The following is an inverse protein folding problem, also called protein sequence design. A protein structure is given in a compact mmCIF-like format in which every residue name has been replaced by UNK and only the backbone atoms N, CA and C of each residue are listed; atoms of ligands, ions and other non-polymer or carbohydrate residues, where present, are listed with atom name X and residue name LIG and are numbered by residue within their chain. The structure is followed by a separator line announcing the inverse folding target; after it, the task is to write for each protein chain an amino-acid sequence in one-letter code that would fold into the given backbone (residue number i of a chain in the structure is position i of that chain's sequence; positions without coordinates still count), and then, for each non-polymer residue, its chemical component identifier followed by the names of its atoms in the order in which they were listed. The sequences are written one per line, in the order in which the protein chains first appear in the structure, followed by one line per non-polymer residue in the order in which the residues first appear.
data_IF_515283747592
#
_entry.id   IF_515283747592
#
_cell.length_a   1.000
_cell.length_b   1.000
_cell.length_c   1.000
_cell.angle_alpha   90.00
_cell.angle_beta   90.00
_cell.angle_gamma   90.00
#
_symmetry.space_group_name_H-M   'P 1'
#
loop_
_entity.id
_entity.type
_entity.pdbx_description
1 polymer ?
#
# COMPACT_ATOMS: atom_id res chain seq x y z
N UNK A 1 36.06 43.87 37.52
CA UNK A 1 34.70 43.38 37.67
C UNK A 1 34.08 43.51 36.66
N UNK A 2 33.68 42.25 35.71
CA UNK A 2 33.53 42.16 34.49
C UNK A 2 33.77 40.67 33.60
N UNK A 3 33.23 39.55 34.13
CA UNK A 3 33.14 38.33 33.45
C UNK A 3 32.71 38.37 32.06
N UNK A 4 33.47 38.13 30.99
CA UNK A 4 32.92 37.65 29.57
C UNK A 4 32.56 36.04 29.67
N UNK A 5 30.93 35.86 30.37
CA UNK A 5 30.12 34.46 30.37
C UNK A 5 29.95 34.47 28.76
N UNK A 6 30.31 33.16 28.38
CA UNK A 6 30.35 32.23 27.16
C UNK A 6 29.20 31.98 27.38
N UNK A 7 28.08 32.11 26.18
CA UNK A 7 26.47 31.77 25.71
C UNK A 7 26.83 30.77 24.10
N UNK A 8 27.11 29.73 24.17
CA UNK A 8 27.18 28.79 23.29
C UNK A 8 25.87 28.77 23.26
N UNK A 9 25.34 28.99 21.91
CA UNK A 9 23.34 28.65 21.95
C UNK A 9 23.58 27.40 21.50
N UNK A 10 23.26 26.31 22.20
CA UNK A 10 23.20 24.89 21.83
C UNK A 10 21.83 24.82 20.97
N UNK A 11 21.87 25.14 19.59
CA UNK A 11 20.86 24.83 18.68
C UNK A 11 20.47 23.39 18.99
N UNK A 12 20.03 22.79 19.74
CA UNK A 12 19.15 21.36 19.33
C UNK A 12 18.35 21.07 18.18
N UNK A 13 18.85 21.41 17.39
CA UNK A 13 18.18 20.48 16.57
C UNK A 13 16.90 19.32 17.01
N UNK A 14 16.07 19.54 17.24
CA UNK A 14 14.75 18.68 17.55
C UNK A 14 14.67 17.95 15.84
N UNK A 15 15.49 17.18 15.91
CA UNK A 15 14.88 16.19 14.40
C UNK A 15 13.52 15.70 14.77
N UNK A 16 12.61 16.06 14.73
CA UNK A 16 11.44 15.67 15.22
C UNK A 16 11.37 13.89 14.48
N UNK A 17 11.28 12.83 14.90
CA UNK A 17 11.33 12.06 14.17
C UNK A 17 9.92 11.78 13.67
N UNK A 18 9.96 11.74 12.10
CA UNK A 18 9.30 11.89 10.97
C UNK A 18 8.70 10.40 11.55
N UNK A 19 7.49 10.47 12.69
CA UNK A 19 6.80 9.18 12.65
C UNK A 19 6.14 8.35 11.42
N UNK A 20 6.14 7.18 11.31
CA UNK A 20 6.09 6.72 9.97
C UNK A 20 4.65 6.31 10.27
N UNK A 21 4.04 6.37 9.45
CA UNK A 21 2.59 6.17 8.96
C UNK A 21 2.49 4.72 9.79
N UNK A 22 1.24 4.88 10.69
CA UNK A 22 1.01 3.17 10.68
C UNK A 22 0.21 2.47 9.25
N UNK A 23 0.55 0.99 9.18
CA UNK A 23 -0.04 0.55 8.35
C UNK A 23 -1.83 0.31 9.03
N UNK A 24 -2.66 0.46 7.56
CA UNK A 24 -4.18 0.13 7.86
C UNK A 24 -4.35 -1.53 8.38
N UNK A 25 -3.19 -2.38 7.93
CA UNK A 25 -3.52 -3.41 8.24
C UNK A 25 -2.17 -4.46 7.67
N UNK A 26 -1.82 -5.59 8.03
CA UNK A 26 -0.78 -6.35 7.48
C UNK A 26 -2.02 -8.00 7.59
N UNK A 27 -1.03 -8.75 6.88
CA UNK A 27 -1.67 -9.88 6.69
C UNK A 27 0.10 -11.08 6.15
N UNK A 28 0.19 -12.00 7.62
CA UNK A 28 1.20 -13.36 7.89
C UNK A 28 -0.02 -14.43 7.80
N UNK A 29 0.72 -15.02 6.63
CA UNK A 29 -0.09 -16.18 6.23
C UNK A 29 1.02 -17.38 7.38
N UNK A 30 0.09 -17.68 8.46
CA UNK A 30 0.81 -18.86 9.31
C UNK A 30 0.50 -20.39 8.69
N UNK A 31 0.40 -20.47 7.99
CA UNK A 31 0.54 -21.80 6.75
C UNK A 31 1.95 -21.44 6.51
N UNK A 32 2.20 -20.61 5.91
CA UNK A 32 3.74 -20.25 5.08
C UNK A 32 4.76 -19.85 6.15
N UNK A 33 5.73 -20.29 5.62
CA UNK A 33 7.14 -20.00 6.99
C UNK A 33 8.04 -19.91 6.00
N UNK A 34 9.40 -19.10 5.92
CA UNK A 34 10.52 -19.22 5.36
C UNK A 34 11.24 -20.39 5.53
N UNK A 35 11.50 -21.34 4.71
CA UNK A 35 11.93 -22.37 4.30
C UNK A 35 13.78 -22.38 4.51
N UNK A 36 14.47 -21.28 4.64
CA UNK A 36 15.60 -21.71 4.29
C UNK A 36 16.45 -20.01 4.67
N UNK A 37 17.41 -19.79 4.57
CA UNK A 37 18.37 -18.63 5.17
C UNK A 37 18.47 -18.01 3.65
N UNK A 38 18.55 -18.73 2.54
CA UNK A 38 18.94 -18.71 1.23
C UNK A 38 17.40 -17.51 0.74
N UNK A 39 16.29 -18.15 1.38
CA UNK A 39 14.85 -18.06 1.20
C UNK A 39 14.53 -16.40 1.82
N UNK A 40 14.91 -16.49 3.03
CA UNK A 40 15.38 -14.85 3.98
C UNK A 40 16.17 -13.97 2.97
N UNK A 41 17.23 -14.45 2.46
CA UNK A 41 18.27 -13.45 1.52
C UNK A 41 17.40 -12.86 0.13
N UNK A 42 16.88 -14.00 -0.09
CA UNK A 42 15.86 -13.74 -1.40
C UNK A 42 14.64 -12.89 -1.04
N UNK A 43 14.10 -12.63 -0.18
CA UNK A 43 13.21 -11.59 0.05
C UNK A 43 13.60 -10.73 0.36
N UNK A 44 14.78 -10.49 1.17
CA UNK A 44 15.12 -9.03 1.44
C UNK A 44 15.39 -8.21 0.14
N UNK A 45 16.23 -9.12 -0.74
CA UNK A 45 16.89 -8.95 -2.44
C UNK A 45 15.33 -8.02 -2.94
N UNK A 46 14.26 -9.20 -2.60
CA UNK A 46 13.13 -8.91 -3.54
C UNK A 46 12.70 -7.58 -2.78
N UNK A 47 12.58 -7.27 -1.79
CA UNK A 47 12.47 -5.91 -0.92
C UNK A 47 12.75 -4.98 -1.59
N UNK A 48 14.39 -4.58 -1.72
CA UNK A 48 14.88 -4.02 -2.25
C UNK A 48 14.67 -3.53 -3.70
N UNK A 49 14.28 -4.31 -4.23
CA UNK A 49 13.79 -4.44 -5.85
C UNK A 49 12.30 -3.77 -6.28
N UNK A 50 11.40 -4.07 -5.01
CA UNK A 50 9.95 -3.65 -4.89
C UNK A 50 9.94 -2.03 -4.55
N UNK A 51 11.01 -1.96 -3.84
CA UNK A 51 10.75 -0.41 -3.17
C UNK A 51 11.62 0.51 -4.58
N UNK A 52 12.76 0.01 -4.91
CA UNK A 52 13.27 0.77 -6.28
C UNK A 52 12.19 1.04 -7.35
N UNK A 53 12.29 0.05 -7.86
CA UNK A 53 10.83 -0.38 -8.67
C UNK A 53 9.70 0.20 -8.29
N UNK A 54 8.87 0.13 -7.53
CA UNK A 54 7.48 1.49 -7.24
C UNK A 54 8.15 2.88 -7.26
N UNK A 55 9.05 3.30 -6.62
CA UNK A 55 9.80 4.59 -6.44
C UNK A 55 9.56 5.35 -7.65
N UNK A 56 10.55 4.02 -8.85
CA UNK A 56 10.01 5.01 -10.30
C UNK A 56 8.93 4.55 -10.80
N UNK A 57 8.23 3.71 -10.93
CA UNK A 57 7.11 2.91 -12.13
C UNK A 57 5.94 3.25 -11.32
N UNK A 58 5.93 3.43 -9.98
CA UNK A 58 4.53 3.46 -9.20
C UNK A 58 3.74 2.09 -8.51
N UNK A 59 4.54 0.89 -9.07
CA UNK A 59 3.85 -0.29 -9.37
C UNK A 59 5.51 -1.25 -10.29
N UNK A 60 5.79 -2.38 -9.73
CA UNK A 60 6.30 -3.44 -9.82
C UNK A 60 5.55 -4.43 -9.71
N UNK A 61 5.73 -5.91 -10.25
CA UNK A 61 5.61 -7.40 -10.18
C UNK A 61 6.74 -7.84 -10.32
N UNK A 62 7.53 -8.38 -9.71
CA UNK A 62 9.34 -8.94 -9.82
C UNK A 62 9.33 -10.51 -8.78
N UNK A 63 10.24 -11.61 -9.55
CA UNK A 63 10.91 -12.29 -8.55
C UNK A 63 12.41 -12.18 -8.03
N UNK A 64 12.71 -13.00 -6.97
CA UNK A 64 13.90 -13.01 -6.87
C UNK A 64 14.31 -14.89 -5.78
N UNK A 65 15.62 -14.78 -6.36
CA UNK A 65 16.16 -16.04 -6.33
C UNK A 65 15.82 -17.14 -7.57
N UNK A 66 15.90 -18.71 -7.33
CA UNK A 66 15.57 -19.58 -8.36
C UNK A 66 15.69 -21.08 -7.27
N UNK A 67 14.45 -21.93 -8.04
CA UNK A 67 14.06 -23.21 -7.98
C UNK A 67 13.64 -22.88 -6.64
N UNK A 68 13.84 -24.03 -5.62
CA UNK A 68 13.04 -24.10 -4.08
C UNK A 68 12.72 -22.86 -3.46
N UNK A 69 13.90 -21.80 -3.67
CA UNK A 69 14.01 -20.98 -3.05
C UNK A 69 13.78 -19.40 -3.56
N UNK A 70 13.14 -19.42 -4.95
CA UNK A 70 12.57 -18.57 -5.52
C UNK A 70 11.06 -17.43 -4.62
N UNK A 71 11.07 -16.56 -4.97
CA UNK A 71 10.43 -15.76 -4.18
C UNK A 71 9.63 -14.64 -5.03
N UNK A 72 8.47 -14.51 -5.44
CA UNK A 72 7.30 -13.43 -5.74
C UNK A 72 7.16 -12.15 -5.20
N UNK A 73 7.38 -11.24 -5.80
CA UNK A 73 6.54 -10.30 -4.92
C UNK A 73 6.16 -9.18 -6.06
N UNK A 74 4.72 -8.14 -5.33
CA UNK A 74 4.81 -6.80 -6.02
C UNK A 74 4.36 -5.77 -5.14
N UNK A 75 4.75 -4.82 -5.57
CA UNK A 75 4.36 -3.50 -4.63
C UNK A 75 3.44 -2.40 -5.80
N UNK A 76 2.86 -1.49 -5.32
CA UNK A 76 2.41 -0.68 -5.63
C UNK A 76 1.34 0.60 -5.35
N UNK A 77 2.14 2.01 -5.84
CA UNK A 77 1.29 3.37 -4.82
C UNK A 77 0.16 3.10 -5.46
N UNK A 78 -0.65 3.85 -4.47
CA UNK A 78 -1.89 4.53 -5.03
C UNK A 78 -2.09 5.27 -6.25
N UNK A 79 -2.49 5.15 -6.95
CA UNK A 79 -2.12 5.78 -8.96
C UNK A 79 -2.67 7.50 -8.46
N UNK A 80 -3.14 8.24 -7.67
CA UNK A 80 -3.36 9.66 -7.50
C UNK A 80 -2.33 10.13 -6.78
N UNK A 81 -1.43 9.21 -5.71
CA UNK A 81 -0.63 10.04 -4.65
C UNK A 81 0.65 10.64 -5.83
N UNK A 82 1.50 11.60 -5.10
CA UNK A 82 2.53 12.31 -5.43
C UNK A 82 3.73 10.94 -5.17
N UNK A 83 4.82 11.52 -6.74
CA UNK A 83 6.47 10.06 -6.10
C UNK A 83 6.79 10.51 -4.75
N UNK A 84 6.51 11.87 -4.10
CA UNK A 84 7.38 11.42 -2.77
C UNK A 84 6.35 10.83 -1.41
N UNK A 85 5.27 10.70 -1.57
CA UNK A 85 4.08 10.14 -0.95
C UNK A 85 4.21 8.38 -1.11
N UNK A 86 4.24 8.29 -2.32
CA UNK A 86 4.63 6.89 -2.78
C UNK A 86 5.80 6.51 -2.29
N UNK A 87 7.04 7.17 -2.68
CA UNK A 87 8.54 6.21 -1.67
C UNK A 87 8.22 6.42 -0.28
N UNK A 88 7.68 7.46 0.54
CA UNK A 88 8.27 7.64 1.65
C UNK A 88 7.19 6.33 2.31
N UNK A 89 5.85 5.82 1.96
CA UNK A 89 4.76 5.12 1.49
C UNK A 89 5.47 3.42 1.36
N UNK A 90 6.54 3.72 0.21
CA UNK A 90 6.73 2.37 0.21
C UNK A 90 8.34 2.00 1.02
N UNK A 91 8.59 3.18 1.03
CA UNK A 91 10.17 2.61 2.12
C UNK A 91 9.57 1.95 3.60
N UNK A 92 8.65 2.70 4.17
CA UNK A 92 8.03 2.35 5.40
C UNK A 92 7.39 1.37 5.74
N UNK A 93 6.59 1.04 4.40
CA UNK A 93 6.06 -0.60 4.04
C UNK A 93 7.34 -1.62 4.19
N UNK A 94 8.41 -1.54 3.46
CA UNK A 94 9.23 -2.60 3.55
C UNK A 94 10.03 -2.70 4.69
N UNK A 95 10.12 -1.74 5.42
CA UNK A 95 10.70 -1.98 7.14
C UNK A 95 9.48 -2.40 7.66
N UNK A 96 8.05 -2.07 7.73
CA UNK A 96 7.12 -2.81 8.62
C UNK A 96 6.98 -4.27 8.49
N UNK A 97 6.77 -4.34 7.31
CA UNK A 97 6.73 -6.40 6.71
C UNK A 97 7.51 -7.05 7.56
N UNK A 98 9.05 -6.79 7.78
CA UNK A 98 9.94 -7.22 8.01
C UNK A 98 10.00 -7.75 9.53
N UNK A 99 9.15 -6.58 10.27
CA UNK A 99 9.22 -6.44 11.88
C UNK A 99 7.58 -6.91 12.12
N UNK A 100 6.74 -7.22 11.18
CA UNK A 100 5.12 -7.63 11.35
C UNK A 100 4.99 -8.82 10.80
N UNK A 101 5.77 -9.37 9.86
CA UNK A 101 5.33 -10.94 9.37
C UNK A 101 6.80 -11.46 9.50
N UNK A 102 7.59 -11.60 10.69
CA UNK A 102 9.35 -12.07 10.48
C UNK A 102 9.59 -12.89 10.35
N UNK A 103 8.51 -14.46 9.96
CA UNK A 103 8.97 -16.00 9.14
C UNK A 103 7.95 -15.96 8.17
N UNK A 104 7.15 -15.20 8.12
CA UNK A 104 5.84 -15.91 7.20
C UNK A 104 6.48 -15.75 5.68
N UNK A 105 6.35 -16.19 4.63
CA UNK A 105 6.66 -16.42 3.59
C UNK A 105 5.35 -16.04 2.20
N UNK A 106 4.22 -15.79 2.69
CA UNK A 106 3.11 -14.98 1.99
C UNK A 106 2.86 -13.96 3.51
N UNK A 107 3.25 -12.83 2.53
CA UNK A 107 3.06 -11.49 3.54
C UNK A 107 2.72 -10.57 2.72
N UNK A 108 2.01 -9.55 3.58
CA UNK A 108 1.16 -8.59 2.80
C UNK A 108 0.85 -7.33 3.73
N UNK A 109 0.81 -6.06 3.02
CA UNK A 109 0.51 -4.86 4.16
C UNK A 109 0.42 -3.83 3.68
N UNK A 110 -1.03 -3.47 3.72
CA UNK A 110 -1.83 -2.46 3.38
C UNK A 110 -1.53 -1.00 3.95
N UNK A 111 -0.92 0.05 3.38
CA UNK A 111 -0.91 1.33 3.70
C UNK A 111 -2.20 2.48 3.19
N UNK A 112 -2.44 3.78 3.55
CA UNK A 112 -3.60 4.32 2.45
C UNK A 112 -3.09 5.03 1.67
N UNK A 113 -1.81 4.84 0.83
CA UNK A 113 -1.27 4.96 -0.31
C UNK A 113 -0.11 4.17 -0.69
N UNK A 114 -0.04 3.10 -0.61
CA UNK A 114 0.72 1.81 -1.37
C UNK A 114 0.51 0.31 -0.83
N UNK A 115 0.78 -0.40 -1.24
CA UNK A 115 0.59 -1.98 -0.81
C UNK A 115 1.47 -2.58 -1.59
N UNK A 116 2.48 -4.12 -0.59
CA UNK A 116 3.34 -4.37 -0.64
C UNK A 116 2.56 -6.21 -0.62
N UNK A 117 3.29 -7.28 -1.21
CA UNK A 117 2.88 -8.37 -1.17
C UNK A 117 4.00 -9.35 -1.31
N UNK A 118 4.91 -10.38 -0.92
CA UNK A 118 5.42 -11.33 -1.24
C UNK A 118 4.79 -13.01 -0.79
N UNK A 119 5.34 -13.68 -1.63
CA UNK A 119 5.10 -14.89 -1.30
C UNK A 119 6.18 -16.30 -2.23
N UNK A 120 6.33 -17.35 -1.51
CA UNK A 120 6.99 -18.39 -2.10
C UNK A 120 6.04 -19.18 -3.85
N UNK A 121 5.19 -18.70 -3.42
CA UNK A 121 4.59 -19.20 -4.74
C UNK A 121 4.20 -17.64 -5.71
N UNK A 122 3.75 -18.00 -6.93
CA UNK A 122 3.48 -17.51 -8.40
C UNK A 122 2.38 -17.03 -7.51
N UNK A 123 2.17 -15.35 -7.20
CA UNK A 123 0.48 -15.47 -7.48
C UNK A 123 0.09 -14.12 -8.29
N UNK A 124 1.32 -14.38 -9.77
CA UNK A 124 0.78 -13.37 -10.39
C UNK A 124 -0.37 -13.45 -11.22
N UNK A 125 -1.35 -12.38 -11.56
CA UNK A 125 -2.32 -12.74 -12.15
C UNK A 125 -4.01 -13.62 -12.24
N UNK A 126 -3.27 -14.00 -10.27
CA UNK A 126 -4.46 -14.67 -9.95
C UNK A 126 -5.49 -14.39 -8.62
N UNK A 127 -6.56 -14.34 -9.12
CA UNK A 127 -7.43 -13.32 -8.09
C UNK A 127 -7.42 -14.13 -6.56
N UNK A 128 -7.34 -13.13 -5.76
CA UNK A 128 -7.15 -13.51 -4.38
C UNK A 128 -8.10 -12.74 -3.62
N UNK A 129 -9.12 -13.32 -2.95
CA UNK A 129 -10.27 -12.97 -2.52
C UNK A 129 -10.32 -13.30 -1.07
N UNK A 130 -9.25 -13.91 -0.56
CA UNK A 130 -9.48 -14.47 0.75
C UNK A 130 -9.23 -13.99 2.28
N UNK A 131 -8.49 -12.51 2.19
CA UNK A 131 -8.46 -11.79 2.72
C UNK A 131 -8.96 -10.34 2.43
N UNK A 132 -9.35 -9.33 3.62
CA UNK A 132 -9.75 -8.66 3.12
C UNK A 132 -10.33 -7.10 4.67
N UNK A 133 -10.07 -6.15 4.21
CA UNK A 133 -10.25 -5.73 5.76
C UNK A 133 -11.22 -4.87 5.32
N UNK A 134 -12.17 -4.33 6.56
CA UNK A 134 -13.89 -3.35 6.52
C UNK A 134 -13.29 -2.36 7.36
N UNK A 135 -13.28 -1.15 7.06
CA UNK A 135 -13.18 -0.18 8.01
C UNK A 135 -14.62 0.66 7.41
N UNK A 136 -14.94 1.03 8.21
CA UNK A 136 -16.62 1.86 8.74
C UNK A 136 -16.69 2.87 9.24
N UNK A 137 -17.14 4.06 9.04
CA UNK A 137 -17.83 5.14 9.82
C UNK A 137 -18.98 4.85 10.97
N UNK A 138 -18.89 5.15 12.28
CA UNK A 138 -19.90 4.49 12.74
C UNK A 138 -21.11 6.31 12.90
N UNK A 139 -20.89 7.18 12.45
CA UNK A 139 -21.63 8.17 12.14
C UNK A 139 -23.05 8.16 11.47
N UNK A 140 -23.94 8.80 11.56
CA UNK A 140 -25.17 9.00 11.33
C UNK A 140 -25.31 9.25 9.94
N UNK A 141 -26.15 8.93 8.97
CA UNK A 141 -26.35 9.85 7.71
C UNK A 141 -28.19 10.40 7.78
N UNK A 142 -28.26 11.65 7.75
CA UNK A 142 -29.18 12.38 7.52
C UNK A 142 -29.94 11.43 6.71
N UNK A 143 -29.75 11.37 5.40
CA UNK A 143 -30.71 10.74 4.17
C UNK A 143 -29.91 9.58 4.14
N UNK A 144 -30.49 7.90 4.07
CA UNK A 144 -29.54 6.88 4.60
C UNK A 144 -30.04 6.65 2.52
N UNK A 145 -31.29 6.79 2.74
CA UNK A 145 -31.70 6.41 0.81
C UNK A 145 -31.10 7.04 -0.13
N UNK A 146 -31.06 8.56 -0.41
CA UNK A 146 -30.51 9.26 -0.99
C UNK A 146 -28.72 9.23 -1.29
N UNK A 147 -28.43 8.73 0.27
CA UNK A 147 -26.82 8.37 0.06
C UNK A 147 -26.55 7.41 -0.09
N UNK A 148 -27.03 6.21 -0.08
CA UNK A 148 -26.69 5.24 -0.33
C UNK A 148 -27.09 4.61 -1.59
N UNK A 149 -28.14 5.65 -2.79
CA UNK A 149 -28.59 6.25 -4.09
C UNK A 149 -27.35 5.79 -4.71
N UNK A 150 -26.54 7.05 -4.24
CA UNK A 150 -25.62 8.03 -4.36
C UNK A 150 -23.95 7.31 -4.89
N UNK A 151 -24.03 6.63 -3.75
CA UNK A 151 -22.57 5.95 -3.36
C UNK A 151 -22.63 4.81 -4.22
N UNK A 152 -24.13 3.76 -4.41
CA UNK A 152 -23.97 3.23 -5.37
C UNK A 152 -23.63 3.22 -6.39
N UNK A 153 -24.55 4.21 -7.18
CA UNK A 153 -23.69 5.19 -8.74
C UNK A 153 -22.71 5.15 -8.75
N UNK A 154 -21.73 6.10 -7.44
CA UNK A 154 -20.56 6.49 -7.78
C UNK A 154 -19.86 5.67 -7.79
N UNK A 155 -20.47 4.38 -7.04
CA UNK A 155 -19.30 3.25 -6.62
C UNK A 155 -19.35 2.45 -8.81
N UNK A 156 -20.84 2.10 -9.06
CA UNK A 156 -20.28 1.13 -9.93
C UNK A 156 -19.70 2.16 -11.20
N UNK A 157 -20.04 3.61 -11.11
CA UNK A 157 -18.99 4.14 -12.55
C UNK A 157 -17.26 4.47 -12.02
N UNK A 158 -17.12 4.48 -10.57
CA UNK A 158 -15.52 4.04 -11.07
C UNK A 158 -14.93 2.44 -10.73
N UNK A 159 -15.97 2.28 -10.92
CA UNK A 159 -15.56 0.59 -10.72
C UNK A 159 -15.38 0.01 -12.24
N UNK A 160 -15.88 0.52 -13.46
CA UNK A 160 -15.79 0.55 -14.58
C UNK A 160 -14.72 1.09 -15.19
N UNK A 161 -14.74 2.49 -14.32
CA UNK A 161 -13.53 3.22 -14.88
C UNK A 161 -12.10 2.77 -14.37
N UNK A 162 -11.87 1.66 -13.65
CA UNK A 162 -10.74 0.70 -12.73
C UNK A 162 -10.20 -0.46 -13.89
N UNK A 163 -11.12 -0.74 -14.79
CA UNK A 163 -11.14 -1.65 -15.56
C UNK A 163 -10.86 -1.06 -16.83
N UNK A 164 -11.10 0.41 -17.34
CA UNK A 164 -10.23 0.91 -18.83
C UNK A 164 -9.23 0.70 -18.92
N UNK A 165 -8.61 0.51 -20.38
CA UNK A 165 -7.02 0.44 -20.44
C UNK A 165 -6.73 1.71 -20.33
N UNK A 166 -5.36 1.77 -19.78
CA UNK A 166 -4.83 3.23 -19.30
C UNK A 166 -5.15 3.76 -17.85
N UNK A 167 -6.36 3.16 -17.25
CA UNK A 167 -6.41 3.50 -15.98
C UNK A 167 -6.19 2.88 -14.69
N UNK A 168 -5.10 1.90 -15.28
CA UNK A 168 -4.17 0.87 -14.38
C UNK A 168 -4.89 0.39 -12.95
N UNK A 169 -6.16 0.15 -13.22
CA UNK A 169 -6.42 -0.79 -12.08
C UNK A 169 -7.32 0.22 -11.61
N UNK A 170 -7.01 1.74 -11.50
CA UNK A 170 -7.35 3.11 -10.30
C UNK A 170 -8.93 3.77 -11.24
N UNK A 171 -10.22 3.31 -10.36
CA UNK A 171 -11.37 4.12 -10.42
C UNK A 171 -11.35 5.22 -9.29
N UNK A 172 -11.89 6.58 -9.76
CA UNK A 172 -12.07 7.21 -8.73
C UNK A 172 -12.75 8.31 -9.32
N UNK A 173 -13.77 9.49 -8.29
CA UNK A 173 -14.68 10.35 -8.97
C UNK A 173 -15.41 10.72 -7.61
N UNK A 174 -16.15 12.00 -7.59
CA UNK A 174 -16.97 12.42 -6.36
C UNK A 174 -17.76 12.86 -7.08
N UNK A 175 -19.22 12.89 -6.20
CA UNK A 175 -20.71 13.18 -6.51
C UNK A 175 -21.02 14.36 -5.26
N UNK A 176 -21.98 15.00 -5.34
CA UNK A 176 -22.39 15.95 -4.35
C UNK A 176 -24.02 15.33 -3.99
N UNK A 177 -23.97 15.35 -2.86
CA UNK A 177 -24.94 14.79 -1.73
C UNK A 177 -25.67 16.32 -1.80
N UNK A 178 -24.97 17.24 -1.22
CA UNK A 178 -25.59 18.27 -0.84
C UNK A 178 -24.84 19.63 -1.07
N UNK A 179 -25.70 20.91 -0.85
CA UNK A 179 -24.39 22.22 -1.25
C UNK A 179 -23.36 22.18 -0.47
N UNK A 180 -23.21 21.46 0.55
CA UNK A 180 -22.08 21.45 1.96
C UNK A 180 -21.41 19.85 1.93
N UNK A 181 -22.33 19.16 1.12
CA UNK A 181 -21.11 17.56 1.35
C UNK A 181 -21.24 16.96 0.04
N UNK A 182 -20.13 16.88 -0.27
CA UNK A 182 -19.57 16.16 -1.65
C UNK A 182 -19.18 14.41 -0.73
N UNK A 183 -19.97 13.36 -1.77
CA UNK A 183 -19.28 11.67 -1.54
C UNK A 183 -17.77 11.75 -2.35
N UNK A 184 -16.54 10.74 -1.98
CA UNK A 184 -15.43 10.73 -2.85
C UNK A 184 -15.04 9.11 -2.62
N UNK A 185 -15.21 8.46 -3.66
CA UNK A 185 -14.78 7.25 -3.95
C UNK A 185 -13.62 6.89 -4.77
N UNK A 186 -12.65 5.81 -4.48
CA UNK A 186 -11.84 5.13 -5.28
C UNK A 186 -11.72 3.74 -5.31
N UNK A 187 -11.50 3.20 -6.50
CA UNK A 187 -11.43 1.97 -6.35
C UNK A 187 -10.05 1.57 -6.75
N UNK A 188 -9.17 0.45 -6.62
CA UNK A 188 -7.78 0.48 -7.17
C UNK A 188 -7.75 -1.25 -7.26
N UNK A 189 -7.74 -1.82 -8.31
CA UNK A 189 -6.89 -3.09 -8.35
C UNK A 189 -5.20 -3.52 -8.79
N UNK A 190 -5.25 -4.44 -8.39
CA UNK A 190 -3.87 -4.58 -8.13
C UNK A 190 -3.54 -5.03 -10.04
N UNK A 191 -2.04 -4.03 -9.88
CA UNK A 191 -1.87 -3.96 -11.39
C UNK A 191 -1.49 -5.53 -12.22
N UNK A 192 -1.29 -6.61 -11.51
CA UNK A 192 -0.96 -7.61 -12.14
C UNK A 192 -2.02 -8.94 -12.60
N UNK A 193 -3.39 -8.26 -11.97
CA UNK A 193 -4.93 -8.53 -12.84
C UNK A 193 -5.15 -7.83 -13.67
N UNK A 194 -4.19 -7.06 -14.09
CA UNK A 194 -4.71 -6.08 -15.43
C UNK A 194 -4.43 -7.17 -16.80
N UNK A 195 -3.57 -7.86 -16.50
CA UNK A 195 -3.51 -8.97 -18.04
C UNK A 195 -4.24 -9.92 -18.01
N UNK A 196 -4.96 -10.89 -17.02
CA UNK A 196 -6.16 -11.23 -17.03
C UNK A 196 -7.72 -11.30 -17.02
N UNK A 197 -7.56 -9.80 -17.56
CA UNK A 197 -8.88 -8.79 -17.70
C UNK A 197 -9.17 -8.53 -19.08
N UNK A 198 -8.45 -9.34 -19.89
CA UNK A 198 -8.26 -9.09 -21.78
C UNK A 198 -8.98 -10.39 -22.07
#
# INVERSE_FOLDING_TARGET
MGLLSHVLLFLFLFTIPAKSADPLCEYCNTNTNISSNQTSANIEGLLSQLVSGTILNGYIATSNGKNKDQVYGLAQCRADVGRKDCSTCIQDTEKEIQKRCPNQADARIWYDFCFLRHDIKDFFGEVDTGFGIIVYNVGNVTNPETFNKELTTLTEWITLQAVVTGNKGNGRDKTKLTPFTTLYALVQCTRDLLGSIQ
#
